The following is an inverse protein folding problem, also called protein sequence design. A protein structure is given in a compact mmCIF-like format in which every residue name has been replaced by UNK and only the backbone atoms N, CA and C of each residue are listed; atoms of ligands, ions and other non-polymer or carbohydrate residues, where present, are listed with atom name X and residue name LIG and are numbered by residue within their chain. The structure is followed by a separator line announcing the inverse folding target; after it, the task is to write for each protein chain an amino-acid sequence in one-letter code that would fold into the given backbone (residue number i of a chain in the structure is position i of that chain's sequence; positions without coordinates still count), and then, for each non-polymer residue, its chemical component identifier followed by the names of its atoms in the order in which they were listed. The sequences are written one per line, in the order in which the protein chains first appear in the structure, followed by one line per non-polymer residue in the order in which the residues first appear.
data_IF_364662463718
#
_entry.id   IF_364662463718
#
_cell.length_a   1.000
_cell.length_b   1.000
_cell.length_c   1.000
_cell.angle_alpha   90.00
_cell.angle_beta   90.00
_cell.angle_gamma   90.00
#
_symmetry.space_group_name_H-M   'P 1'
#
loop_
_entity.id
_entity.type
_entity.pdbx_description
1 polymer ?
#
# COMPACT_ATOMS: atom_id res chain seq x y z
N UNK A 1 7.69 20.11 9.78
CA UNK A 1 8.80 20.08 8.65
C UNK A 1 9.83 19.89 9.09
N UNK A 2 10.73 20.56 9.95
CA UNK A 2 12.30 20.67 9.88
C UNK A 2 13.09 19.46 10.17
N UNK A 3 12.14 18.59 10.88
CA UNK A 3 12.05 16.64 10.87
C UNK A 3 12.76 16.10 9.11
N UNK A 4 11.89 16.44 8.60
CA UNK A 4 11.86 15.93 7.34
C UNK A 4 13.05 16.10 6.14
N UNK A 5 13.58 17.71 6.54
CA UNK A 5 14.65 18.03 6.16
C UNK A 5 16.53 17.65 6.87
N UNK A 6 15.87 17.51 8.19
CA UNK A 6 16.93 16.59 8.50
C UNK A 6 17.27 15.12 8.07
N UNK A 7 16.12 14.63 8.07
CA UNK A 7 16.33 13.29 7.51
C UNK A 7 16.58 13.21 5.88
N UNK A 8 16.35 14.40 5.16
CA UNK A 8 17.12 14.35 3.39
C UNK A 8 18.71 14.93 3.98
N UNK A 9 19.20 15.14 4.98
CA UNK A 9 20.67 15.47 5.16
C UNK A 9 21.28 14.03 5.64
N UNK A 10 20.86 13.66 5.75
CA UNK A 10 21.12 12.63 6.88
C UNK A 10 21.65 11.34 6.02
N UNK A 11 22.45 11.24 5.48
CA UNK A 11 22.57 10.12 4.86
C UNK A 11 23.60 9.43 5.60
N UNK A 12 23.47 7.93 5.50
CA UNK A 12 24.57 7.10 5.46
C UNK A 12 24.48 7.11 7.32
N UNK A 13 23.50 6.35 8.34
CA UNK A 13 23.67 5.96 9.46
C UNK A 13 22.89 4.78 9.65
N UNK A 14 23.54 3.51 9.64
CA UNK A 14 23.16 2.66 10.21
C UNK A 14 22.36 2.55 11.80
N UNK A 15 22.17 3.59 12.33
CA UNK A 15 22.11 3.36 13.84
C UNK A 15 20.42 3.27 14.37
N UNK A 16 19.83 2.10 14.85
CA UNK A 16 18.57 1.89 14.98
C UNK A 16 17.99 3.49 15.97
N UNK A 17 18.87 3.71 16.87
CA UNK A 17 18.53 4.84 17.80
C UNK A 17 18.02 6.16 16.77
N UNK A 18 18.79 6.28 15.83
CA UNK A 18 18.82 7.85 15.25
C UNK A 18 17.30 7.49 14.26
N UNK A 19 17.39 6.18 13.82
CA UNK A 19 15.65 5.95 13.30
C UNK A 19 14.85 5.77 14.28
N UNK A 20 14.91 5.37 15.14
CA UNK A 20 13.84 5.79 16.31
C UNK A 20 13.40 6.77 17.34
N UNK A 21 14.49 7.77 17.26
CA UNK A 21 14.60 9.27 17.48
C UNK A 21 13.89 10.24 16.33
N UNK A 22 13.88 9.81 15.17
CA UNK A 22 13.99 10.23 13.89
C UNK A 22 11.96 10.11 13.87
N UNK A 23 11.75 8.80 13.80
CA UNK A 23 10.38 8.58 14.17
C UNK A 23 9.71 8.84 15.29
N UNK A 24 10.14 9.03 16.50
CA UNK A 24 9.57 9.68 17.68
C UNK A 24 9.23 10.93 17.24
N UNK A 25 10.08 12.31 16.90
CA UNK A 25 9.99 13.57 16.50
C UNK A 25 9.11 13.41 14.69
N UNK A 26 9.20 12.81 14.19
CA UNK A 26 7.89 12.88 13.05
C UNK A 26 6.39 11.98 14.18
N UNK A 27 6.25 11.25 14.99
CA UNK A 27 5.28 11.27 15.66
C UNK A 27 4.56 12.44 16.51
N UNK A 28 5.74 12.72 17.50
CA UNK A 28 5.05 14.26 17.89
C UNK A 28 4.77 15.62 17.05
N UNK A 29 5.29 15.60 15.86
CA UNK A 29 4.96 16.68 15.31
C UNK A 29 3.66 16.61 14.18
N UNK A 30 3.43 14.75 14.09
CA UNK A 30 1.70 14.70 13.79
C UNK A 30 1.43 13.74 14.57
N UNK A 31 0.69 14.06 15.37
CA UNK A 31 0.00 13.46 16.39
C UNK A 31 -1.17 12.54 16.14
N UNK A 32 -2.08 13.40 14.91
CA UNK A 32 -3.38 12.73 14.54
C UNK A 32 -3.38 11.74 13.49
N UNK A 33 -1.53 11.69 12.89
CA UNK A 33 -1.71 10.91 11.69
C UNK A 33 -1.27 9.68 12.28
N UNK A 34 -2.13 8.49 12.71
CA UNK A 34 -1.85 7.46 12.69
C UNK A 34 -1.81 6.60 11.73
N UNK A 35 -0.55 5.98 11.52
CA UNK A 35 0.04 5.56 10.09
C UNK A 35 -0.60 4.36 9.62
N UNK A 36 -1.17 3.85 10.88
CA UNK A 36 -2.01 2.24 10.76
C UNK A 36 -3.69 2.20 10.18
N UNK A 37 -3.59 3.19 10.13
CA UNK A 37 -5.20 3.26 9.21
C UNK A 37 -5.44 3.49 7.30
N UNK A 38 -4.32 3.46 7.09
CA UNK A 38 -3.81 3.41 5.81
C UNK A 38 -3.30 2.29 5.28
N UNK A 39 -4.14 1.75 3.92
CA UNK A 39 -3.59 0.95 3.16
C UNK A 39 -2.10 1.13 2.68
N UNK A 40 -1.64 0.50 2.93
CA UNK A 40 0.24 0.13 2.09
C UNK A 40 -0.04 -0.02 0.51
N UNK A 41 -0.91 -0.06 -0.18
CA UNK A 41 -1.49 0.04 -1.71
C UNK A 41 -3.08 -0.65 -1.42
N UNK A 42 -3.13 -0.19 -2.87
CA UNK A 42 -4.53 -0.68 -3.31
C UNK A 42 -3.96 -1.62 -4.61
N UNK A 43 -4.53 -3.14 -5.18
CA UNK A 43 -4.85 -4.00 -6.11
C UNK A 43 -6.04 -4.05 -6.52
N UNK A 44 -6.02 -4.04 -8.15
CA UNK A 44 -7.65 -3.99 -8.70
C UNK A 44 -7.18 -4.87 -10.02
N UNK A 45 -8.09 -5.77 -10.32
CA UNK A 45 -8.17 -6.60 -11.90
C UNK A 45 -7.70 -5.58 -12.96
N UNK A 46 -7.01 -5.83 -13.73
CA UNK A 46 -6.87 -4.99 -15.05
C UNK A 46 -7.98 -6.31 -16.11
N UNK A 47 -8.56 -4.92 -16.80
CA UNK A 47 -9.23 -4.92 -18.23
C UNK A 47 -8.88 -4.96 -19.28
N UNK A 48 -7.75 -4.44 -19.78
CA UNK A 48 -6.86 -4.07 -20.96
C UNK A 48 -6.79 -5.38 -21.83
N UNK A 49 -6.89 -6.98 -21.17
CA UNK A 49 -6.80 -8.04 -21.90
C UNK A 49 -5.33 -8.50 -21.50
N UNK A 50 -5.07 -10.13 -22.08
CA UNK A 50 -3.73 -9.98 -21.91
C UNK A 50 -2.47 -8.61 -22.61
N UNK A 51 -1.49 -8.87 -22.11
CA UNK A 51 -1.12 -9.78 -21.02
C UNK A 51 -1.26 -9.56 -19.50
N UNK A 52 -2.41 -7.98 -19.46
CA UNK A 52 -2.43 -7.63 -18.35
C UNK A 52 -3.26 -8.08 -17.18
N UNK A 53 -2.84 -8.00 -15.78
CA UNK A 53 -3.58 -9.11 -15.38
C UNK A 53 -4.30 -7.84 -13.63
N UNK A 54 -3.50 -7.26 -13.63
CA UNK A 54 -3.83 -6.37 -12.19
C UNK A 54 -2.93 -4.79 -12.83
N UNK A 55 -3.28 -3.88 -11.58
CA UNK A 55 -2.83 -2.42 -11.83
C UNK A 55 -2.86 -2.28 -10.14
N UNK A 56 -2.06 -1.47 -10.01
CA UNK A 56 -1.83 -0.81 -8.35
C UNK A 56 -2.92 0.80 -8.67
N UNK A 57 -3.63 1.11 -7.87
CA UNK A 57 -4.13 2.53 -7.67
C UNK A 57 -3.54 3.04 -6.45
N UNK A 58 -4.27 4.64 -6.74
CA UNK A 58 -3.96 5.77 -5.83
C UNK A 58 -5.17 5.23 -4.81
N UNK A 59 -4.65 6.40 -4.03
CA UNK A 59 -6.11 6.53 -2.99
C UNK A 59 -7.77 7.28 -3.31
N UNK A 60 -7.47 7.70 -4.78
CA UNK A 60 -8.66 8.16 -5.20
C UNK A 60 -8.92 7.49 -6.54
N UNK A 61 -8.29 6.09 -6.48
CA UNK A 61 -9.00 4.93 -7.61
C UNK A 61 -7.91 5.26 -9.19
N UNK A 62 -7.39 6.20 -8.88
CA UNK A 62 -6.77 6.44 -10.54
C UNK A 62 -5.72 5.33 -10.66
N UNK A 63 -5.07 4.88 -11.57
CA UNK A 63 -3.99 3.84 -12.18
C UNK A 63 -2.73 4.52 -11.84
N UNK A 64 -2.08 3.66 -11.07
CA UNK A 64 -0.50 4.28 -10.47
C UNK A 64 0.36 3.03 -12.04
N UNK A 65 0.20 2.07 -12.18
CA UNK A 65 0.80 0.95 -12.76
C UNK A 65 -0.17 0.11 -13.21
N UNK A 66 -0.13 -0.97 -14.51
CA UNK A 66 -0.49 -2.14 -15.21
C UNK A 66 0.69 -2.98 -15.02
N UNK A 67 -0.01 -4.34 -14.31
CA UNK A 67 1.28 -5.68 -14.10
C UNK A 67 0.42 -6.54 -15.25
N UNK A 68 1.62 -6.85 -15.76
CA UNK A 68 1.49 -8.00 -16.80
C UNK A 68 1.36 -9.67 -16.20
N UNK A 69 0.93 -11.31 -17.03
CA UNK A 69 1.33 -11.98 -16.21
C UNK A 69 2.37 -12.23 -15.64
N UNK A 70 2.76 -12.64 -14.65
CA UNK A 70 4.13 -12.89 -13.88
C UNK A 70 4.99 -11.22 -13.43
N UNK A 71 4.39 -10.47 -13.72
CA UNK A 71 5.47 -9.72 -13.62
C UNK A 71 5.30 -9.34 -11.76
N UNK A 72 6.13 -9.08 -11.14
CA UNK A 72 6.36 -9.20 -9.69
C UNK A 72 5.78 -7.59 -9.52
N UNK A 73 4.93 -7.49 -8.65
CA UNK A 73 3.87 -6.38 -7.67
C UNK A 73 4.81 -6.40 -6.23
N UNK A 74 5.33 -5.25 -5.69
CA UNK A 74 5.97 -5.08 -4.87
C UNK A 74 5.71 -6.20 -3.89
N UNK A 75 6.62 -6.23 -3.05
CA UNK A 75 6.42 -7.17 -2.10
C UNK A 75 5.13 -7.08 -0.77
N UNK A 76 5.08 -5.99 -0.43
CA UNK A 76 3.38 -6.04 0.35
C UNK A 76 2.43 -6.20 0.11
N UNK A 77 2.30 -5.96 -1.60
CA UNK A 77 1.35 -6.14 -2.55
C UNK A 77 0.84 -7.36 -3.32
N UNK A 78 1.55 -8.25 -2.91
CA UNK A 78 1.91 -9.49 -3.44
C UNK A 78 0.49 -10.49 -2.89
N UNK A 79 0.24 -10.13 -1.84
CA UNK A 79 -0.75 -10.61 -1.27
C UNK A 79 -2.28 -9.89 -1.69
N UNK A 80 -2.37 -9.40 -2.51
CA UNK A 80 -3.46 -8.72 -2.73
C UNK A 80 -3.91 -9.05 -4.02
N UNK A 81 -3.10 -9.94 -5.30
CA UNK A 81 -3.32 -9.99 -6.42
C UNK A 81 -4.18 -11.60 -6.66
N UNK A 82 -4.30 -13.04 -5.73
CA UNK A 82 -5.00 -13.51 -6.05
C UNK A 82 -6.54 -13.01 -5.38
N UNK A 83 -6.90 -12.13 -4.63
CA UNK A 83 -8.00 -11.54 -4.32
C UNK A 83 -8.84 -10.95 -5.66
N UNK A 84 -7.54 -9.83 -6.53
CA UNK A 84 -7.85 -8.76 -7.14
C UNK A 84 -8.17 -9.73 -8.55
N UNK A 85 -7.57 -11.31 -8.88
CA UNK A 85 -8.22 -11.44 -10.16
C UNK A 85 -9.34 -12.45 -9.43
N UNK A 86 -9.71 -13.07 -8.27
CA UNK A 86 -11.14 -13.82 -8.06
C UNK A 86 -11.86 -12.86 -9.35
N UNK A 87 -12.02 -11.64 -9.45
CA UNK A 87 -13.08 -10.92 -10.48
C UNK A 87 -14.10 -10.79 -9.30
N UNK A 88 -14.05 -11.22 -8.15
CA UNK A 88 -15.59 -10.64 -7.30
C UNK A 88 -15.73 -8.98 -6.82
N UNK A 89 -14.33 -8.47 -6.48
CA UNK A 89 -13.77 -7.69 -5.90
C UNK A 89 -13.54 -6.40 -6.98
N UNK A 90 -14.02 -5.03 -6.73
CA UNK A 90 -13.72 -3.82 -7.49
C UNK A 90 -12.48 -3.65 -7.18
N UNK A 91 -11.69 -3.72 -6.11
CA UNK A 91 -10.24 -3.48 -5.47
C UNK A 91 -10.15 -4.78 -4.37
N UNK A 92 -8.50 -4.60 -4.05
CA UNK A 92 -8.14 -4.88 -2.56
C UNK A 92 -7.24 -4.26 -2.19
N UNK A 93 -7.49 -3.93 -0.60
CA UNK A 93 -6.54 -2.73 -0.17
C UNK A 93 -5.66 -3.53 0.76
N UNK A 94 -4.17 -2.91 0.82
CA UNK A 94 -3.04 -4.03 1.55
C UNK A 94 -2.99 -3.02 2.45
N UNK A 95 -3.04 -3.72 3.61
CA UNK A 95 -3.09 -3.16 5.59
C UNK A 95 -1.73 -4.18 5.78
N UNK A 96 -0.61 -3.61 6.68
CA UNK A 96 0.69 -4.75 7.30
C UNK A 96 0.08 -5.56 8.12
N UNK A 97 -1.31 -5.84 8.70
CA UNK A 97 -2.09 -6.64 9.77
C UNK A 97 -3.01 -7.36 8.77
N UNK A 98 -3.44 -6.94 7.32
CA UNK A 98 -4.82 -7.71 6.70
C UNK A 98 -4.88 -6.72 5.66
N UNK A 99 -5.93 -7.76 4.55
CA UNK A 99 -6.44 -7.49 3.03
C UNK A 99 -7.80 -7.25 3.12
N UNK A 100 -8.03 -6.25 2.52
CA UNK A 100 -10.20 -6.00 2.78
C UNK A 100 -10.23 -6.13 1.02
N UNK A 101 -11.17 -6.89 0.70
CA UNK A 101 -11.62 -6.80 -0.67
C UNK A 101 -12.73 -6.25 -0.87
N UNK A 102 -13.31 -5.61 -1.56
CA UNK A 102 -14.18 -4.21 -1.62
C UNK A 102 -15.17 -4.72 -3.11
N UNK A 103 -16.44 -5.52 -2.73
CA UNK A 103 -17.30 -5.47 -4.04
C UNK A 103 -17.75 -3.89 -4.91
N UNK A 104 -17.91 -3.81 -5.56
CA UNK A 104 -18.55 -2.84 -6.27
C UNK A 104 -19.69 -2.01 -5.54
N UNK A 105 -20.99 -3.13 -4.70
CA UNK A 105 -21.61 -2.81 -3.75
C UNK A 105 -21.18 -2.21 -2.69
N UNK A 106 -19.87 -2.13 -2.44
CA UNK A 106 -19.21 -1.36 -1.33
C UNK A 106 -19.43 -2.44 0.20
N UNK A 107 -19.61 -3.92 0.00
CA UNK A 107 -19.54 -4.88 1.20
C UNK A 107 -17.95 -5.58 0.94
N UNK A 108 -17.15 -5.52 1.75
CA UNK A 108 -16.17 -5.89 2.42
C UNK A 108 -15.80 -6.96 2.63
N UNK A 109 -14.81 -7.99 2.54
CA UNK A 109 -13.89 -9.13 3.12
C UNK A 109 -12.71 -9.24 3.34
N UNK A 110 -13.01 -9.70 4.49
CA UNK A 110 -11.19 -8.97 5.60
C UNK A 110 -10.77 -10.57 5.58
N UNK A 111 -9.71 -10.69 5.21
CA UNK A 111 -8.51 -11.30 5.31
C UNK A 111 -7.55 -11.20 6.33
N UNK A 112 -7.59 -11.48 7.22
CA UNK A 112 -6.28 -11.24 8.25
C UNK A 112 -4.94 -12.10 8.08
N UNK A 113 -3.73 -11.55 8.03
CA UNK A 113 -2.73 -11.98 8.07
C UNK A 113 -2.37 -13.15 8.75
#
# INVERSE_FOLDING_TARGET
MDAIKKLDAGGHVHNRQAVDALAAAISEEFPDVTIDQHPIGIVSRCYLGAPYEVHTLDRTGNIIQHYKSFEPLPPLLTRGRALALHGRYEFVEVYADKVIAVTSSGDTSIVKG
#
